data_IF_582825524731
#
_entry.id   IF_582825524731
#
_cell.length_a   1.000
_cell.length_b   1.000
_cell.length_c   1.000
_cell.angle_alpha   90.00
_cell.angle_beta   90.00
_cell.angle_gamma   90.00
#
_symmetry.space_group_name_H-M   'P 1'
#
loop_
_entity.id
_entity.type
_entity.pdbx_description
1 polymer ?
#
# COMPACT_ATOMS: atom_id res chain seq x y z
N UNK A 1 -6.42 -40.25 81.33
CA UNK A 1 -7.11 -39.45 80.17
C UNK A 1 -5.89 -38.66 79.12
N UNK A 2 -6.02 -39.28 78.02
CA UNK A 2 -5.09 -38.52 77.34
C UNK A 2 -6.10 -37.82 75.89
N UNK A 3 -6.03 -36.33 75.99
CA UNK A 3 -6.45 -35.56 75.17
C UNK A 3 -6.23 -35.43 73.73
N UNK A 4 -6.41 -36.39 73.00
CA UNK A 4 -5.98 -35.46 71.43
C UNK A 4 -6.54 -34.32 70.44
N UNK A 5 -5.39 -33.25 70.67
CA UNK A 5 -5.74 -32.71 69.59
C UNK A 5 -5.72 -32.16 68.54
N UNK A 6 -6.86 -32.80 67.36
CA UNK A 6 -6.88 -32.83 66.24
C UNK A 6 -6.27 -31.28 65.43
N UNK A 7 -5.39 -30.91 64.78
CA UNK A 7 -4.89 -29.80 63.81
C UNK A 7 -5.49 -30.01 62.67
N UNK A 8 -6.69 -29.32 62.47
CA UNK A 8 -6.95 -29.41 60.78
C UNK A 8 -6.62 -28.21 60.45
N UNK A 9 -5.52 -28.15 59.32
CA UNK A 9 -4.69 -27.35 58.49
C UNK A 9 -5.75 -27.01 57.37
N UNK A 10 -5.88 -25.83 57.29
CA UNK A 10 -6.63 -25.59 55.90
C UNK A 10 -5.54 -24.82 54.56
N UNK A 11 -5.73 -25.49 53.92
CA UNK A 11 -4.76 -25.38 52.85
C UNK A 11 -6.01 -23.95 51.88
N UNK A 12 -5.55 -23.05 52.07
CA UNK A 12 -5.94 -22.28 50.96
C UNK A 12 -5.50 -22.23 49.46
N UNK A 13 -6.50 -22.79 48.83
CA UNK A 13 -5.85 -23.00 46.99
C UNK A 13 -6.12 -21.60 47.09
N UNK A 14 -4.78 -20.92 46.66
CA UNK A 14 -4.73 -19.38 46.24
C UNK A 14 -5.16 -20.00 44.38
N UNK A 15 -6.27 -19.87 43.89
CA UNK A 15 -6.41 -19.95 42.63
C UNK A 15 -6.24 -18.52 41.68
N UNK A 16 -4.99 -18.71 41.10
CA UNK A 16 -4.28 -18.13 40.09
C UNK A 16 -5.29 -17.95 38.91
N UNK A 17 -6.25 -16.90 39.01
CA UNK A 17 -7.49 -16.55 37.90
C UNK A 17 -6.00 -16.08 36.72
N UNK A 18 -5.57 -16.93 35.53
CA UNK A 18 -4.69 -15.56 34.74
C UNK A 18 -5.67 -15.69 33.21
N UNK A 19 -5.85 -13.81 33.85
CA UNK A 19 -6.35 -13.18 32.77
C UNK A 19 -5.59 -13.35 31.57
N UNK A 20 -6.03 -14.20 31.02
CA UNK A 20 -5.92 -14.22 29.75
C UNK A 20 -6.03 -12.66 29.15
N UNK A 21 -5.18 -11.74 28.58
CA UNK A 21 -4.81 -10.69 28.22
C UNK A 21 -5.79 -10.25 27.17
N UNK A 22 -7.34 -9.66 27.44
CA UNK A 22 -7.95 -9.95 26.03
C UNK A 22 -7.24 -9.09 24.71
N UNK A 23 -7.31 -9.82 23.42
CA UNK A 23 -6.68 -9.54 22.40
C UNK A 23 -7.36 -8.28 21.93
N UNK A 24 -6.46 -7.12 21.49
CA UNK A 24 -6.67 -6.05 20.39
C UNK A 24 -7.72 -6.54 19.36
N UNK A 25 -8.41 -5.99 19.13
CA UNK A 25 -9.38 -6.09 17.63
C UNK A 25 -8.80 -4.77 16.64
N UNK A 26 -8.35 -4.92 15.67
CA UNK A 26 -7.67 -4.28 14.77
C UNK A 26 -8.67 -4.62 13.52
N UNK A 27 -9.75 -3.56 13.02
CA UNK A 27 -10.53 -3.84 12.18
C UNK A 27 -10.00 -2.83 11.14
N UNK A 28 -9.64 -3.59 9.61
CA UNK A 28 -8.52 -2.96 8.60
C UNK A 28 -9.57 -3.13 7.60
N UNK A 29 -9.78 -2.03 6.52
CA UNK A 29 -10.69 -1.71 5.57
C UNK A 29 -9.45 -2.34 4.29
N UNK A 30 -10.06 -3.24 3.53
CA UNK A 30 -9.47 -3.85 2.52
C UNK A 30 -10.20 -3.51 1.33
N UNK A 31 -9.52 -3.28 -0.36
CA UNK A 31 -10.26 -3.15 -1.50
C UNK A 31 -10.19 -4.36 -2.10
N UNK A 32 -11.81 -4.54 -2.81
CA UNK A 32 -11.64 -5.73 -3.08
C UNK A 32 -10.55 -6.06 -4.14
N UNK A 33 -9.71 -5.17 -4.74
CA UNK A 33 -8.85 -5.18 -6.14
C UNK A 33 -7.49 -5.30 -5.57
N UNK A 34 -7.39 -5.09 -4.27
CA UNK A 34 -6.14 -4.32 -3.67
C UNK A 34 -5.13 -5.94 -3.26
N UNK A 35 -3.59 -5.64 -3.08
CA UNK A 35 -3.03 -6.93 -2.68
C UNK A 35 -2.97 -7.46 -0.94
N UNK A 36 -3.26 -6.43 -0.33
CA UNK A 36 -3.27 -6.35 0.86
C UNK A 36 -3.96 -7.86 1.79
N UNK A 37 -5.30 -7.97 0.80
CA UNK A 37 -5.58 -9.00 1.35
C UNK A 37 -5.03 -10.53 1.21
N UNK A 38 -3.86 -10.52 0.22
CA UNK A 38 -3.06 -11.52 0.19
C UNK A 38 -2.15 -12.35 1.74
N UNK A 39 -1.80 -10.63 1.94
CA UNK A 39 -0.61 -11.04 3.20
C UNK A 39 -1.86 -11.17 4.49
N UNK A 40 -3.12 -10.47 4.57
CA UNK A 40 -3.91 -11.21 5.60
C UNK A 40 -4.47 -12.04 5.44
N UNK A 41 -4.71 -12.71 4.26
CA UNK A 41 -4.96 -14.09 4.09
C UNK A 41 -3.97 -14.90 4.86
N UNK A 42 -2.97 -14.93 4.36
CA UNK A 42 -1.23 -15.50 4.94
C UNK A 42 -1.57 -15.70 6.60
N UNK A 43 -1.87 -14.48 7.19
CA UNK A 43 -1.93 -14.73 8.43
C UNK A 43 -3.04 -14.81 9.54
N UNK A 44 -4.04 -15.17 8.56
CA UNK A 44 -4.69 -16.03 9.56
C UNK A 44 -5.10 -17.26 9.08
N UNK A 45 -4.01 -17.76 7.88
CA UNK A 45 -4.78 -19.17 7.74
C UNK A 45 -3.13 -20.15 8.59
N UNK A 46 -2.35 -19.51 8.72
CA UNK A 46 -0.97 -20.05 9.49
C UNK A 46 -0.88 -19.68 10.50
N UNK A 47 -1.25 -20.82 11.37
CA UNK A 47 -1.09 -20.77 12.78
C UNK A 47 0.63 -20.14 13.45
N UNK A 48 1.76 -20.54 13.05
CA UNK A 48 2.53 -19.72 13.40
C UNK A 48 2.59 -18.48 13.33
N UNK A 49 1.93 -17.31 12.39
CA UNK A 49 1.40 -16.09 12.07
C UNK A 49 0.80 -15.74 13.12
N UNK A 50 0.00 -16.39 13.29
CA UNK A 50 -1.08 -15.90 14.66
C UNK A 50 -0.37 -15.27 15.88
N UNK A 51 -0.74 -14.10 16.44
CA UNK A 51 0.01 -13.13 17.15
C UNK A 51 -0.91 -13.64 18.43
N UNK A 52 -0.42 -13.40 19.69
CA UNK A 52 -1.12 -13.72 20.71
C UNK A 52 -1.56 -12.10 21.14
N UNK A 53 -1.50 -11.41 20.38
CA UNK A 53 -2.21 -9.70 21.01
C UNK A 53 -2.83 -8.69 20.09
N UNK A 54 -3.42 -9.08 19.20
CA UNK A 54 -4.46 -8.91 18.26
C UNK A 54 -5.04 -10.28 17.77
N UNK A 55 -6.13 -9.49 17.37
CA UNK A 55 -7.05 -10.05 16.03
C UNK A 55 -7.82 -9.44 15.11
N UNK A 56 -7.33 -10.06 14.11
CA UNK A 56 -8.25 -8.89 12.69
C UNK A 56 -9.44 -9.32 12.42
N UNK A 57 -9.94 -7.98 12.37
CA UNK A 57 -11.31 -7.66 11.71
C UNK A 57 -11.70 -7.33 10.55
N UNK A 58 -11.89 -8.51 9.46
CA UNK A 58 -11.41 -7.63 7.45
C UNK A 58 -12.71 -7.22 6.97
N UNK A 59 -12.84 -5.59 7.24
CA UNK A 59 -14.13 -5.21 6.22
C UNK A 59 -13.43 -4.33 4.95
N UNK A 60 -14.51 -4.97 4.01
CA UNK A 60 -14.14 -5.05 2.68
C UNK A 60 -14.93 -3.70 2.50
N UNK A 61 -14.43 -3.04 1.65
CA UNK A 61 -14.40 -1.97 1.32
C UNK A 61 -14.44 -1.41 -0.53
N UNK A 62 -15.58 -0.44 -0.85
CA UNK A 62 -15.33 -0.77 -2.67
C UNK A 62 -14.05 -0.48 -3.16
N UNK A 63 -13.84 0.91 -2.77
CA UNK A 63 -12.67 1.76 -3.17
C UNK A 63 -11.67 2.71 -2.38
N UNK A 64 -10.81 3.21 -2.80
CA UNK A 64 -9.83 3.73 -2.00
C UNK A 64 -10.44 5.00 -0.87
N UNK A 65 -11.19 5.48 -1.68
CA UNK A 65 -11.99 6.75 -1.18
C UNK A 65 -13.49 5.97 0.25
N UNK A 66 -14.33 4.86 -0.27
CA UNK A 66 -15.09 4.26 0.89
C UNK A 66 -13.73 3.99 1.95
N UNK A 67 -12.25 3.25 1.42
CA UNK A 67 -11.52 3.26 2.62
C UNK A 67 -11.09 4.67 3.83
N UNK A 68 -11.11 5.76 2.73
CA UNK A 68 -11.03 7.08 3.58
C UNK A 68 -12.18 7.33 4.73
N UNK A 69 -12.99 6.79 4.02
CA UNK A 69 -14.26 7.75 4.69
C UNK A 69 -14.95 6.75 6.26
N UNK A 70 -14.42 5.56 6.08
CA UNK A 70 -14.42 4.07 7.14
C UNK A 70 -13.58 4.89 8.17
N UNK A 71 -12.43 4.60 7.63
CA UNK A 71 -11.10 5.16 8.44
C UNK A 71 -11.76 6.43 9.34
N UNK A 72 -11.57 7.61 8.65
CA UNK A 72 -12.20 8.71 9.25
C UNK A 72 -13.40 9.01 9.63
N UNK A 73 -14.19 8.41 9.72
CA UNK A 73 -15.48 8.07 10.66
C UNK A 73 -15.31 6.63 11.73
N UNK A 74 -13.92 5.95 12.07
CA UNK A 74 -14.05 5.15 12.71
C UNK A 74 -14.85 3.79 12.61
N UNK A 75 -15.33 3.75 11.67
CA UNK A 75 -15.65 1.92 11.24
C UNK A 75 -14.77 1.24 11.14
N UNK A 76 -13.46 1.43 11.22
CA UNK A 76 -12.17 0.70 10.92
C UNK A 76 -11.10 1.77 11.22
N UNK A 77 -10.11 0.54 11.91
CA UNK A 77 -8.64 1.34 12.88
C UNK A 77 -8.05 1.54 11.64
N UNK A 78 -7.41 0.73 10.57
CA UNK A 78 -6.42 0.53 9.52
C UNK A 78 -7.17 0.53 8.07
N UNK A 79 -6.62 1.14 7.17
CA UNK A 79 -6.57 0.89 5.89
C UNK A 79 -5.15 1.02 5.46
N UNK A 80 -4.85 0.90 4.12
CA UNK A 80 -3.82 1.24 3.55
C UNK A 80 -4.30 2.37 2.38
N UNK A 81 -3.63 3.56 2.79
CA UNK A 81 -3.70 4.79 1.69
C UNK A 81 -2.06 5.76 1.81
N UNK A 82 -2.19 6.68 0.82
CA UNK A 82 -0.91 7.30 0.75
C UNK A 82 -1.01 8.85 1.94
N UNK A 83 1.15 8.66 2.37
CA UNK A 83 1.05 9.61 3.05
C UNK A 83 1.08 10.91 2.74
N UNK A 84 0.78 11.33 1.40
CA UNK A 84 0.90 12.54 1.04
C UNK A 84 -0.95 13.25 2.03
N UNK A 85 -2.08 12.28 1.68
CA UNK A 85 -3.15 12.56 2.17
C UNK A 85 -2.87 12.39 3.89
N UNK A 86 -2.41 11.45 4.03
CA UNK A 86 -1.94 11.58 5.75
C UNK A 86 -1.53 13.32 5.66
N UNK A 87 -0.55 13.52 5.60
CA UNK A 87 0.05 15.17 5.54
C UNK A 87 -0.69 15.93 5.44
N UNK A 88 -1.69 16.06 4.21
CA UNK A 88 -2.65 17.13 4.15
C UNK A 88 -4.10 17.39 5.40
N UNK A 89 -4.26 16.43 5.86
CA UNK A 89 -5.12 15.38 7.45
C UNK A 89 -4.56 16.30 8.14
N UNK A 90 -3.48 16.03 8.30
CA UNK A 90 -2.42 16.49 9.66
C UNK A 90 -2.12 18.18 9.84
N UNK A 91 -2.41 18.73 8.51
CA UNK A 91 -2.42 20.57 8.30
C UNK A 91 -4.04 20.74 9.01
N UNK A 92 -5.01 20.14 9.30
CA UNK A 92 -6.27 20.79 9.40
C UNK A 92 -6.94 20.13 11.36
N UNK A 93 -5.20 19.69 11.70
CA UNK A 93 -5.47 19.02 12.73
C UNK A 93 -5.48 17.72 13.12
N UNK A 94 -6.33 16.48 12.14
CA UNK A 94 -6.69 15.56 12.21
C UNK A 94 -5.27 14.45 12.76
N UNK A 95 -5.29 13.72 13.74
CA UNK A 95 -4.48 12.76 13.97
C UNK A 95 -4.24 11.13 13.22
N UNK A 96 -3.89 11.44 12.14
CA UNK A 96 -3.45 10.39 11.26
C UNK A 96 -1.87 10.37 11.07
N UNK A 97 -1.16 8.74 11.29
CA UNK A 97 -0.17 8.72 11.25
C UNK A 97 -0.17 7.44 9.74
N UNK A 98 1.26 7.47 8.97
CA UNK A 98 1.51 6.44 7.79
C UNK A 98 2.61 5.88 8.51
N UNK A 99 2.38 4.29 8.26
CA UNK A 99 3.97 3.39 8.34
C UNK A 99 3.39 2.64 7.08
N UNK A 100 5.11 2.55 6.60
CA UNK A 100 5.35 2.00 5.51
C UNK A 100 4.97 0.42 4.68
N UNK A 101 4.27 0.08 3.53
CA UNK A 101 3.91 -0.82 2.94
C UNK A 101 4.07 -1.63 2.48
N UNK A 102 4.21 -0.57 0.60
CA UNK A 102 5.04 -1.06 -0.91
C UNK A 102 5.44 -0.02 -1.26
N UNK A 103 6.39 -0.38 -1.59
CA UNK A 103 7.41 0.88 -2.55
C UNK A 103 6.55 0.65 -3.91
N UNK A 104 5.85 -0.20 -4.25
CA UNK A 104 4.74 -0.22 -5.50
C UNK A 104 4.26 0.87 -5.90
N UNK A 105 4.45 1.68 -7.07
CA UNK A 105 3.07 2.34 -7.51
C UNK A 105 2.39 1.95 -8.85
N UNK A 106 3.31 2.57 -10.32
CA UNK A 106 2.51 2.61 -11.15
C UNK A 106 3.35 2.15 -12.74
N UNK A 107 2.96 1.83 -13.58
CA UNK A 107 4.11 1.68 -15.06
C UNK A 107 3.44 2.21 -16.05
N UNK A 108 4.32 2.60 -16.66
CA UNK A 108 3.69 3.13 -18.43
C UNK A 108 4.14 1.59 -19.16
N UNK A 109 2.87 1.30 -19.88
CA UNK A 109 3.20 -0.11 -20.35
C UNK A 109 2.75 0.42 -21.96
N UNK A 110 3.49 -0.80 -22.68
CA UNK A 110 2.68 -0.40 -24.51
C UNK A 110 2.20 -1.79 -24.72
N UNK A 111 1.98 -2.21 -26.26
CA UNK A 111 2.03 -3.61 -27.20
C UNK A 111 3.56 -3.42 -27.11
N UNK A 112 3.97 -5.05 -27.49
CA UNK A 112 5.20 -5.21 -27.50
C UNK A 112 5.79 -4.53 -28.71
N UNK A 113 4.89 -4.47 -29.85
CA UNK A 113 5.35 -4.49 -31.34
C UNK A 113 5.63 -2.36 -31.18
N UNK A 114 4.82 -1.92 -30.06
CA UNK A 114 4.84 -0.47 -30.54
C UNK A 114 5.96 0.43 -30.16
N UNK A 115 5.79 1.21 -31.47
CA UNK A 115 7.51 2.27 -31.72
C UNK A 115 7.57 2.79 -30.28
N UNK A 116 6.44 3.14 -29.13
CA UNK A 116 6.86 4.04 -27.94
C UNK A 116 8.27 3.17 -27.11
N UNK A 117 9.41 3.93 -27.17
CA UNK A 117 10.64 3.12 -26.29
C UNK A 117 10.86 4.25 -25.15
N UNK A 118 10.01 5.81 -25.26
CA UNK A 118 10.88 6.23 -24.20
C UNK A 118 9.31 7.11 -23.87
N UNK A 119 9.17 8.56 -23.30
CA UNK A 119 8.51 8.80 -22.71
C UNK A 119 8.30 10.33 -24.19
N UNK A 120 9.08 10.72 -24.59
CA UNK A 120 9.28 11.07 -25.84
C UNK A 120 8.19 11.19 -26.67
N UNK A 121 8.36 9.38 -27.24
CA UNK A 121 7.30 8.83 -28.38
C UNK A 121 6.12 9.08 -27.70
N UNK A 122 5.81 9.40 -26.77
CA UNK A 122 4.14 9.50 -26.48
C UNK A 122 3.71 10.96 -27.14
N UNK A 123 4.18 11.76 -27.56
CA UNK A 123 4.06 13.03 -28.13
C UNK A 123 2.63 12.76 -29.49
N UNK A 124 1.56 12.89 -28.97
CA UNK A 124 0.11 12.61 -30.56
C UNK A 124 -0.18 11.51 -29.81
N UNK A 125 0.46 10.44 -28.77
CA UNK A 125 -0.27 9.23 -28.70
C UNK A 125 -1.60 9.56 -27.86
N UNK A 126 -2.46 7.93 -27.79
CA UNK A 126 -3.95 8.40 -26.52
C UNK A 126 -3.07 7.44 -25.39
N UNK A 127 -3.43 8.17 -24.56
CA UNK A 127 -2.30 7.70 -23.52
C UNK A 127 -3.68 7.24 -22.36
N UNK A 128 -3.87 5.99 -21.98
CA UNK A 128 -4.59 5.56 -20.74
C UNK A 128 -4.36 6.06 -19.80
N UNK A 129 -5.07 6.15 -18.61
CA UNK A 129 -4.45 6.87 -17.00
C UNK A 129 -5.10 6.11 -16.28
N UNK A 130 -4.75 5.11 -15.17
CA UNK A 130 -5.47 4.95 -14.14
C UNK A 130 -5.75 5.60 -12.79
N UNK A 131 -7.37 6.02 -12.23
CA UNK A 131 -7.44 7.29 -11.65
C UNK A 131 -7.68 8.39 -12.43
N UNK A 132 -7.15 9.31 -11.88
CA UNK A 132 -8.00 10.64 -12.45
C UNK A 132 -6.47 11.50 -12.67
N UNK A 133 -6.91 12.98 -12.80
CA UNK A 133 -5.54 14.06 -13.38
C UNK A 133 -5.03 14.49 -11.83
N UNK A 134 -5.47 14.15 -10.36
CA UNK A 134 -4.16 14.12 -9.86
C UNK A 134 -3.78 12.43 -9.33
N UNK A 135 -3.51 11.64 -10.81
CA UNK A 135 -3.08 10.95 -10.17
C UNK A 135 -1.65 10.76 -9.83
N UNK A 136 -1.02 10.43 -8.20
CA UNK A 136 0.36 10.54 -8.56
C UNK A 136 1.27 10.15 -9.51
N UNK A 137 1.26 9.24 -10.00
CA UNK A 137 1.98 8.09 -11.19
C UNK A 137 2.20 9.40 -12.02
N UNK A 138 0.50 9.59 -12.65
CA UNK A 138 0.49 10.80 -13.51
C UNK A 138 1.11 12.05 -13.53
N UNK A 139 1.07 12.63 -12.17
CA UNK A 139 1.38 13.81 -12.20
C UNK A 139 3.48 13.78 -12.09
N UNK A 140 3.51 12.60 -11.74
CA UNK A 140 5.59 12.68 -11.35
C UNK A 140 5.89 12.17 -12.97
N UNK A 141 4.96 11.33 -13.94
CA UNK A 141 5.32 11.33 -15.23
C UNK A 141 5.35 12.89 -15.92
N UNK A 142 4.27 13.60 -15.55
CA UNK A 142 4.49 15.16 -16.34
C UNK A 142 5.48 15.99 -15.94
N UNK A 143 6.44 15.78 -14.76
CA UNK A 143 7.01 16.57 -14.34
C UNK A 143 8.19 15.72 -14.96
N UNK A 144 8.35 14.36 -14.68
CA UNK A 144 9.91 14.13 -15.70
C UNK A 144 10.00 14.38 -17.16
N UNK A 145 8.93 13.44 -17.94
CA UNK A 145 8.57 14.49 -19.20
C UNK A 145 9.28 15.98 -19.61
N UNK A 146 8.48 17.21 -18.53
CA UNK A 146 8.77 18.35 -18.44
C UNK A 146 10.53 18.62 -18.42
N UNK A 147 11.23 17.44 -17.55
CA UNK A 147 12.48 17.74 -17.61
C UNK A 147 13.41 17.63 -19.13
N UNK A 148 12.53 16.68 -19.75
CA UNK A 148 12.85 16.17 -21.27
C UNK A 148 12.30 17.56 -22.60
N UNK A 149 11.94 18.39 -22.12
CA UNK A 149 11.36 19.54 -22.83
C UNK A 149 9.78 19.26 -23.57
N UNK A 150 9.36 18.47 -22.52
CA UNK A 150 8.28 17.86 -23.10
C UNK A 150 6.75 17.96 -22.45
N UNK A 151 6.03 19.06 -22.67
CA UNK A 151 4.42 19.23 -22.05
C UNK A 151 3.65 17.59 -22.42
N UNK A 152 3.78 16.66 -21.31
CA UNK A 152 2.89 15.98 -22.09
C UNK A 152 1.51 15.69 -21.68
N UNK A 153 0.70 16.83 -20.79
CA UNK A 153 -0.25 17.15 -20.84
C UNK A 153 -1.05 17.84 -21.98
N UNK A 154 -0.62 18.33 -22.67
CA UNK A 154 -0.95 19.41 -23.67
C UNK A 154 -0.98 18.00 -25.29
N UNK A 155 0.70 17.40 -25.03
CA UNK A 155 1.22 16.32 -25.84
C UNK A 155 0.35 15.28 -26.03
N UNK A 156 -0.74 14.26 -25.65
CA UNK A 156 -1.09 13.50 -25.51
C UNK A 156 -2.74 13.39 -25.36
N UNK A 157 -3.66 12.66 -26.16
CA UNK A 157 -4.87 12.80 -25.72
C UNK A 157 -5.22 11.32 -24.66
N UNK A 158 -5.72 12.53 -24.01
CA UNK A 158 -6.05 11.49 -22.15
C UNK A 158 -7.30 10.98 -21.69
N UNK A 159 -7.25 9.65 -21.47
CA UNK A 159 -8.34 9.05 -21.29
C UNK A 159 -8.07 8.46 -19.28
N UNK A 160 -9.26 9.44 -18.70
CA UNK A 160 -9.01 8.65 -17.22
C UNK A 160 -9.82 7.39 -16.75
N UNK A 161 -9.57 6.56 -16.00
CA UNK A 161 -10.33 5.68 -15.85
C UNK A 161 -9.82 4.68 -14.77
N UNK A 162 -11.22 3.70 -14.22
CA UNK A 162 -10.78 2.62 -13.06
C UNK A 162 -9.49 1.63 -13.93
N UNK A 163 -8.81 1.25 -13.17
CA UNK A 163 -7.33 0.30 -13.32
C UNK A 163 -7.73 -0.66 -14.47
N UNK A 164 -9.00 -1.17 -13.41
CA UNK A 164 -9.03 -2.31 -14.91
C UNK A 164 -9.56 -2.30 -16.39
N UNK A 165 -10.54 -0.86 -16.63
CA UNK A 165 -11.20 -0.75 -17.29
C UNK A 165 -9.74 0.17 -18.33
N UNK A 166 -8.90 1.01 -18.16
CA UNK A 166 -7.78 0.95 -18.56
C UNK A 166 -6.63 0.45 -19.09
N UNK A 167 -6.76 -0.94 -18.51
CA UNK A 167 -6.45 -2.23 -19.34
C UNK A 167 -7.29 -2.91 -20.35
N UNK A 168 -8.49 -2.68 -20.24
CA UNK A 168 -9.56 -3.08 -21.25
C UNK A 168 -9.12 -1.80 -22.52
N UNK A 169 -9.07 -0.67 -22.77
CA UNK A 169 -8.57 0.06 -23.64
C UNK A 169 -7.62 -0.44 -24.31
N UNK A 170 -6.57 -0.33 -23.67
CA UNK A 170 -4.81 -0.86 -24.59
C UNK A 170 -5.27 -2.52 -25.03
N UNK A 171 -5.92 -3.33 -24.93
CA UNK A 171 -6.26 -4.58 -25.32
C UNK A 171 -7.08 -4.41 -26.44
N UNK A 172 -7.87 -3.21 -26.43
CA UNK A 172 -8.70 -3.19 -27.42
C UNK A 172 -8.50 -2.43 -28.59
N UNK A 173 -7.19 -1.90 -28.39
CA UNK A 173 -6.42 -0.63 -29.37
C UNK A 173 -7.20 0.89 -29.34
N UNK A 174 -7.76 0.97 -27.58
CA UNK A 174 -8.19 2.37 -27.97
C UNK A 174 -7.58 3.53 -27.53
N UNK A 175 -6.37 3.07 -26.84
CA UNK A 175 -5.32 3.70 -26.55
C UNK A 175 -4.33 2.94 -26.81
N UNK A 176 -2.92 3.87 -27.03
CA UNK A 176 -1.87 3.51 -27.56
C UNK A 176 -0.65 3.29 -26.50
N UNK A 177 -0.45 4.02 -25.02
CA UNK A 177 -0.30 3.44 -24.03
C UNK A 177 -1.17 3.41 -22.21
N UNK A 178 -0.83 2.86 -22.14
CA UNK A 178 -1.57 3.32 -20.59
C UNK A 178 -0.62 3.22 -19.23
N UNK A 179 -0.50 4.23 -18.02
CA UNK A 179 -0.01 4.27 -17.07
C UNK A 179 -1.29 3.66 -16.10
N UNK A 180 -0.45 2.56 -15.54
CA UNK A 180 -1.45 1.63 -14.62
C UNK A 180 -0.97 1.47 -13.67
N UNK A 181 -1.65 1.07 -12.31
CA UNK A 181 -1.03 0.53 -10.75
C UNK A 181 -0.53 -0.78 -11.28
N UNK A 182 0.96 -1.05 -10.44
CA UNK A 182 1.81 -2.05 -10.40
C UNK A 182 1.11 -3.56 -11.21
N UNK A 183 -0.11 -3.86 -9.93
CA UNK A 183 -0.89 -5.53 -10.33
C UNK A 183 -1.89 -5.48 -11.44
N UNK A 184 -2.14 -3.65 -12.28
CA UNK A 184 -2.10 -4.15 -13.95
C UNK A 184 -1.85 -4.08 -14.68
N UNK A 185 -0.68 -3.70 -14.64
CA UNK A 185 0.72 -3.60 -15.22
C UNK A 185 1.71 -5.14 -15.45
N UNK A 186 1.47 -5.38 -14.79
CA UNK A 186 1.66 -7.17 -14.07
C UNK A 186 1.13 -8.07 -15.43
N UNK A 187 -0.12 -7.77 -14.87
CA UNK A 187 -1.19 -8.74 -15.97
C UNK A 187 -1.20 -8.81 -17.59
N UNK A 188 -0.75 -6.65 -17.77
CA UNK A 188 -0.56 -6.63 -18.93
C UNK A 188 0.77 -7.45 -19.68
N UNK A 189 1.99 -6.78 -18.64
CA UNK A 189 3.76 -7.27 -19.00
C UNK A 189 3.18 -9.50 -19.04
N UNK A 190 2.46 -9.64 -18.46
CA UNK A 190 2.20 -11.32 -18.44
C UNK A 190 1.91 -11.70 -19.99
N UNK A 191 0.79 -10.94 -20.17
CA UNK A 191 0.50 -10.95 -21.96
C UNK A 191 1.36 -10.48 -23.20
N UNK A 192 2.55 -10.18 -22.61
CA UNK A 192 3.47 -9.34 -23.85
C UNK A 192 3.18 -8.30 -23.77
N UNK A 193 2.74 -7.20 -23.39
CA UNK A 193 3.08 -5.80 -23.31
C UNK A 193 4.40 -5.46 -22.50
N UNK A 194 5.04 -4.40 -22.94
CA UNK A 194 6.55 -3.85 -22.82
C UNK A 194 5.78 -2.69 -21.64
N UNK A 195 6.92 -2.72 -20.78
CA UNK A 195 7.46 -1.51 -19.74
C UNK A 195 8.18 -0.86 -20.53
N UNK A 196 7.67 0.21 -20.04
CA UNK A 196 9.10 1.62 -20.73
C UNK A 196 9.33 1.98 -19.34
N UNK A 197 8.73 2.35 -18.34
CA UNK A 197 9.21 2.80 -16.81
C UNK A 197 7.91 2.89 -16.08
N UNK A 198 8.78 2.45 -14.51
CA UNK A 198 8.11 1.78 -13.63
C UNK A 198 7.66 3.45 -12.81
N UNK A 199 7.43 3.81 -11.73
CA UNK A 199 7.53 4.71 -10.79
C UNK A 199 9.04 4.74 -9.75
N UNK A 200 9.68 3.64 -9.87
CA UNK A 200 10.99 4.00 -9.63
C UNK A 200 11.31 4.26 -10.11
N UNK A 201 11.54 4.32 -11.77
CA UNK A 201 11.98 4.51 -13.14
C UNK A 201 11.91 6.46 -13.26
N UNK A 202 10.44 6.59 -13.25
CA UNK A 202 9.99 7.93 -13.07
C UNK A 202 10.45 8.68 -11.39
N UNK A 203 10.36 8.18 -10.24
CA UNK A 203 11.38 8.79 -9.42
C UNK A 203 12.74 9.09 -9.22
N UNK A 204 13.58 8.28 -9.84
CA UNK A 204 15.79 8.56 -10.48
C UNK A 204 15.49 9.42 -11.31
N UNK A 205 14.59 9.19 -12.02
CA UNK A 205 14.64 10.06 -13.18
C UNK A 205 14.39 11.87 -12.58
N UNK A 206 13.73 12.17 -12.20
CA UNK A 206 13.05 13.27 -11.05
C UNK A 206 14.64 13.39 -9.94
N UNK A 207 15.55 12.53 -9.89
CA UNK A 207 16.85 12.68 -9.22
C UNK A 207 16.24 12.21 -7.58
N UNK A 208 15.38 11.68 -7.58
CA UNK A 208 15.04 11.01 -6.17
C UNK A 208 15.89 9.00 -6.19
N UNK A 209 16.66 9.04 -5.88
CA UNK A 209 17.25 7.44 -5.85
C UNK A 209 17.15 6.49 -4.98
N UNK A 210 16.56 6.86 -3.43
CA UNK A 210 15.52 6.91 -2.38
C UNK A 210 14.17 5.94 -2.87
N UNK A 211 14.29 4.44 -1.73
CA UNK A 211 12.89 3.85 -1.94
C UNK A 211 12.13 4.42 -1.20
N UNK A 212 11.06 5.39 -2.02
CA UNK A 212 10.13 5.77 -0.85
C UNK A 212 8.83 5.27 -1.34
N UNK A 213 8.22 4.42 -0.11
CA UNK A 213 6.93 3.57 0.19
C UNK A 213 6.17 5.07 -1.20
N UNK A 214 5.30 4.47 -1.53
CA UNK A 214 3.92 4.81 -2.39
C UNK A 214 2.77 4.72 -1.42
N UNK A 215 2.16 3.69 -1.00
CA UNK A 215 0.90 3.55 0.02
C UNK A 215 1.61 2.62 1.34
N UNK A 216 1.17 2.80 2.52
CA UNK A 216 1.38 2.47 3.59
C UNK A 216 -0.31 2.39 4.25
N UNK A 217 0.28 1.36 5.77
CA UNK A 217 -0.90 1.45 6.76
C UNK A 217 -1.16 3.17 7.29
N UNK A 218 -2.60 3.37 7.14
CA UNK A 218 -2.52 4.68 7.59
C UNK A 218 -3.92 4.53 9.27
N UNK A 219 -3.63 4.99 10.09
CA UNK A 219 -4.38 4.90 11.27
C UNK A 219 -4.44 6.41 12.30
N UNK A 220 -4.84 6.21 13.66
CA UNK A 220 -5.15 7.40 14.44
C UNK A 220 -3.81 7.19 15.17
N UNK A 221 -3.03 8.20 15.53
CA UNK A 221 -1.54 8.19 15.98
C UNK A 221 -2.32 7.74 17.65
N UNK A 222 -3.00 8.54 18.27
CA UNK A 222 -3.32 8.24 19.74
C UNK A 222 -3.96 7.06 19.94
N UNK A 223 -4.94 6.04 18.61
CA UNK A 223 -5.27 4.60 18.62
C UNK A 223 -3.91 3.79 18.76
N UNK A 224 -3.08 4.02 18.11
CA UNK A 224 -1.83 3.58 17.69
C UNK A 224 -0.59 3.08 18.95
N UNK A 225 -0.76 4.59 19.68
CA UNK A 225 0.28 4.50 21.04
C UNK A 225 -0.54 4.26 22.06
N UNK A 226 -2.33 4.01 22.54
CA UNK A 226 -2.75 3.25 23.06
C UNK A 226 -3.13 1.98 23.16
N UNK A 227 -2.83 0.88 21.79
CA UNK A 227 -2.56 -0.42 21.49
C UNK A 227 -1.30 -0.91 20.97
N UNK A 228 -0.25 0.09 21.59
CA UNK A 228 0.82 -0.04 20.98
C UNK A 228 1.65 -1.73 20.60
N UNK A 229 1.51 -2.77 21.23
CA UNK A 229 1.74 -3.80 21.34
C UNK A 229 1.01 -3.99 20.09
N UNK A 230 0.10 -4.25 20.14
CA UNK A 230 -1.27 -5.13 19.06
C UNK A 230 -0.62 -4.53 17.82
N UNK A 231 -0.38 -3.18 17.25
CA UNK A 231 0.15 -2.47 16.00
C UNK A 231 1.36 -3.20 15.86
N UNK A 232 2.36 -2.78 16.47
CA UNK A 232 3.83 -3.55 16.36
C UNK A 232 3.81 -4.81 15.89
N UNK A 233 2.79 -5.63 16.90
CA UNK A 233 2.68 -7.13 16.50
C UNK A 233 2.35 -7.35 15.31
N UNK A 234 1.10 -6.39 15.02
CA UNK A 234 0.54 -6.57 13.64
C UNK A 234 1.62 -6.46 12.47
N UNK A 235 2.27 -5.18 12.34
CA UNK A 235 3.73 -5.00 11.16
C UNK A 235 4.26 -5.87 11.55
N UNK A 236 4.96 -6.76 12.58
CA UNK A 236 5.95 -7.66 12.60
C UNK A 236 5.34 -9.08 11.84
N UNK A 237 4.38 -9.30 11.93
CA UNK A 237 3.40 -10.57 11.65
C UNK A 237 2.89 -9.98 9.48
N UNK A 238 3.05 -8.95 9.47
CA UNK A 238 2.74 -8.54 7.90
C UNK A 238 3.45 -8.84 7.00
N UNK A 239 5.19 -8.63 7.92
CA UNK A 239 6.58 -8.61 7.62
C UNK A 239 6.67 -10.17 6.74
N UNK A 240 6.22 -10.79 8.01
CA UNK A 240 6.62 -12.37 7.89
C UNK A 240 5.60 -13.07 7.13
N UNK A 241 4.46 -12.45 6.48
CA UNK A 241 3.40 -13.19 6.10
C UNK A 241 3.63 -12.68 4.47
N UNK A 242 4.42 -11.93 4.22
CA UNK A 242 4.73 -11.17 3.21
C UNK A 242 6.07 -11.87 2.88
N UNK A 243 7.19 -12.11 3.66
CA UNK A 243 8.05 -13.18 3.66
C UNK A 243 7.86 -14.71 2.90
N UNK A 244 6.86 -15.22 3.34
CA UNK A 244 6.31 -16.31 3.38
C UNK A 244 5.61 -16.80 2.25
N UNK A 245 5.10 -15.78 1.52
CA UNK A 245 4.54 -15.42 0.23
C UNK A 245 5.59 -15.39 -0.76
N UNK A 246 6.65 -14.84 -0.47
CA UNK A 246 7.81 -14.47 -1.73
C UNK A 246 8.70 -15.36 -1.47
N UNK A 247 8.78 -16.71 -0.39
CA UNK A 247 9.77 -17.81 -0.46
C UNK A 247 8.86 -19.09 0.15
N UNK A 248 7.81 -19.17 -0.25
CA UNK A 248 7.09 -20.54 0.24
C UNK A 248 6.12 -20.71 -1.37
N UNK A 249 6.70 -21.59 -2.05
CA UNK A 249 5.45 -22.22 -3.28
C UNK A 249 3.79 -22.44 -2.44
N UNK A 250 4.26 -23.35 -1.12
CA UNK A 250 2.71 -23.53 -0.75
C UNK A 250 1.95 -22.83 -0.05
N UNK A 251 2.67 -21.38 0.76
CA UNK A 251 2.17 -20.76 1.23
C UNK A 251 1.42 -19.27 0.05
N UNK A 252 2.05 -18.99 -1.41
CA UNK A 252 1.91 -18.84 -2.73
C UNK A 252 0.73 -19.64 -3.01
N UNK A 253 0.55 -20.38 -3.11
CA UNK A 253 -0.67 -21.06 -3.70
C UNK A 253 -1.94 -21.00 -3.07
N UNK A 254 -1.75 -20.68 -1.70
CA UNK A 254 -2.94 -20.65 -1.25
C UNK A 254 -3.78 -19.17 -1.36
N UNK A 255 -3.46 -18.35 -1.99
CA UNK A 255 -3.72 -17.15 -2.25
C UNK A 255 -3.74 -16.78 -3.60
N UNK A 256 -3.63 -17.59 -4.78
CA UNK A 256 -3.84 -17.60 -5.81
C UNK A 256 -4.99 -17.58 -5.79
N UNK A 257 -6.39 -17.99 -5.26
CA UNK A 257 -7.28 -17.52 -5.44
C UNK A 257 -7.92 -15.92 -5.46
N UNK A 258 -7.33 -15.17 -4.75
CA UNK A 258 -7.29 -13.86 -4.14
C UNK A 258 -6.69 -13.34 -5.54
N UNK A 259 -5.93 -13.69 -6.48
CA UNK A 259 -5.09 -12.91 -7.52
C UNK A 259 -6.11 -13.06 -8.84
N UNK A 260 -7.45 -13.42 -9.11
CA UNK A 260 -8.43 -13.11 -9.44
C UNK A 260 -8.15 -13.81 -10.95
N UNK A 261 -6.89 -14.87 -11.24
CA UNK A 261 -7.07 -15.15 -12.65
C UNK A 261 -5.92 -16.52 -12.17
N UNK A 262 -6.65 -17.44 -13.19
CA UNK A 262 -5.91 -18.95 -13.60
C UNK A 262 -4.73 -18.69 -14.38
N UNK A 263 -4.65 -18.01 -14.94
CA UNK A 263 -3.47 -17.77 -15.96
C UNK A 263 -1.93 -17.82 -14.78
N UNK A 264 -1.28 -18.55 -15.00
CA UNK A 264 -0.09 -18.94 -14.14
C UNK A 264 1.32 -17.58 -14.88
N UNK A 265 1.19 -17.20 -15.67
CA UNK A 265 2.32 -16.10 -15.87
C UNK A 265 1.80 -14.88 -15.65
N UNK A 266 0.58 -14.44 -15.28
CA UNK A 266 0.07 -13.69 -14.70
C UNK A 266 0.62 -14.10 -13.10
N UNK A 267 -0.07 -14.72 -12.35
CA UNK A 267 0.23 -15.02 -11.29
C UNK A 267 1.89 -15.45 -10.66
N UNK A 268 2.35 -15.58 -11.68
CA UNK A 268 3.90 -15.50 -11.50
C UNK A 268 4.66 -13.82 -11.43
N UNK A 269 4.25 -12.84 -12.44
CA UNK A 269 4.57 -11.45 -12.50
C UNK A 269 3.54 -10.96 -11.08
N UNK A 270 2.55 -11.26 -10.62
CA UNK A 270 1.92 -10.74 -9.46
C UNK A 270 2.77 -11.20 -8.24
N UNK A 271 3.02 -11.92 -8.04
CA UNK A 271 3.85 -12.75 -7.34
C UNK A 271 5.17 -12.17 -7.30
N UNK A 272 6.50 -11.67 -8.40
CA UNK A 272 7.07 -11.36 -8.22
C UNK A 272 7.04 -9.65 -8.24
N UNK A 273 6.13 -9.16 -8.69
CA UNK A 273 6.18 -7.67 -8.70
C UNK A 273 5.38 -7.52 -7.03
N UNK A 274 5.01 -8.21 -6.40
CA UNK A 274 4.45 -7.90 -4.96
C UNK A 274 5.72 -8.09 -4.02
N UNK A 275 6.63 -8.99 -4.57
CA UNK A 275 7.94 -9.49 -3.46
C UNK A 275 8.77 -8.45 -3.68
N UNK A 276 8.91 -7.65 -4.89
CA UNK A 276 10.09 -6.69 -5.11
C UNK A 276 9.46 -4.95 -4.77
N UNK A 277 7.82 -5.63 -4.32
CA UNK A 277 7.71 -3.83 -3.84
C UNK A 277 7.84 -3.90 -2.14
N UNK A 278 8.43 -4.97 -1.51
CA UNK A 278 8.26 -4.66 0.23
C UNK A 278 9.24 -3.58 0.38
N UNK A 279 9.06 -3.14 1.47
CA UNK A 279 10.05 -2.41 2.55
C UNK A 279 11.00 -3.17 3.12
N UNK A 280 12.24 -2.34 2.91
CA UNK A 280 13.24 -3.02 3.33
C UNK A 280 13.84 -1.91 4.34
N UNK A 281 13.97 -0.66 4.10
CA UNK A 281 14.43 0.28 4.35
C UNK A 281 13.68 1.66 4.36
N UNK A 282 13.54 2.61 5.77
CA UNK A 282 12.46 3.54 5.83
C UNK A 282 12.79 4.07 6.97
N UNK A 283 13.88 5.19 6.58
CA UNK A 283 15.08 6.12 7.74
C UNK A 283 14.29 7.66 7.02
N UNK A 284 15.40 8.17 7.87
CA UNK A 284 15.48 9.54 7.72
C UNK A 284 16.07 9.93 5.98
N UNK A 285 16.65 9.61 5.46
CA UNK A 285 16.74 9.78 3.79
C UNK A 285 15.78 9.41 3.02
N UNK A 286 14.99 8.40 3.24
CA UNK A 286 13.71 7.99 2.73
C UNK A 286 12.52 9.02 3.13
N UNK A 287 12.74 9.43 4.08
CA UNK A 287 11.64 10.76 4.79
C UNK A 287 12.07 11.88 4.04
N UNK A 288 13.41 12.00 4.12
CA UNK A 288 14.03 12.96 3.01
C UNK A 288 13.18 13.20 1.78
N UNK A 289 13.29 12.26 1.71
CA UNK A 289 12.98 12.04 -0.04
C UNK A 289 11.51 11.89 -0.50
N UNK A 290 11.04 11.34 0.54
CA UNK A 290 9.39 12.11 0.24
C UNK A 290 8.92 13.53 0.60
N UNK A 291 9.56 13.93 1.83
CA UNK A 291 9.68 15.89 1.31
C UNK A 291 9.87 16.05 0.49
N UNK A 292 10.97 15.55 -0.75
CA UNK A 292 11.11 16.53 -1.86
C UNK A 292 9.96 16.06 -2.76
N UNK A 293 9.52 14.69 -2.59
CA UNK A 293 8.16 13.80 -3.41
C UNK A 293 7.14 15.00 -3.24
N UNK A 294 6.78 15.54 -2.22
CA UNK A 294 6.20 15.90 -1.54
C UNK A 294 5.69 17.46 -1.91
N UNK A 295 6.94 17.98 -2.32
CA UNK A 295 6.93 19.50 -2.65
C UNK A 295 6.83 19.56 -4.46
N UNK A 296 7.32 18.44 -4.99
CA UNK A 296 6.95 17.98 -6.51
C UNK A 296 5.26 18.43 -6.78
N UNK A 297 4.80 16.97 -5.74
CA UNK A 297 3.07 16.73 -5.78
C UNK A 297 2.51 18.44 -5.32
N UNK A 298 2.82 19.16 -4.63
CA UNK A 298 2.21 19.70 -4.33
C UNK A 298 2.20 20.83 -5.68
N UNK A 299 3.05 21.73 -6.22
CA UNK A 299 3.47 21.76 -7.08
C UNK A 299 2.69 21.89 -8.35
N UNK A 300 2.70 20.60 -8.63
CA UNK A 300 1.90 20.13 -10.19
C UNK A 300 0.08 19.46 -10.09
N UNK A 301 0.04 19.47 -8.43
CA UNK A 301 -2.02 19.32 -8.57
C UNK A 301 -2.18 21.09 -8.45
N UNK A 302 -1.27 21.84 -8.12
CA UNK A 302 -1.79 23.45 -7.68
C UNK A 302 -2.49 23.19 -6.10
N UNK A 303 -1.56 22.71 -5.62
CA UNK A 303 -2.06 22.39 -4.52
C UNK A 303 -2.98 21.28 -3.46
N UNK A 304 -3.82 20.81 -4.80
CA UNK A 304 -4.95 20.31 -4.79
C UNK A 304 -4.91 18.96 -4.29
N UNK A 305 -3.27 18.11 -4.17
CA UNK A 305 -3.51 16.74 -3.35
C UNK A 305 -2.81 16.74 -1.82
N UNK A 306 -1.79 19.23 -1.47
CA UNK A 306 -1.37 19.04 -0.45
C UNK A 306 -1.98 19.56 0.61
N UNK A 307 -3.48 20.06 0.25
CA UNK A 307 -4.40 21.17 0.70
C UNK A 307 -3.50 22.72 0.94
N UNK A 308 -3.74 22.99 1.85
CA UNK A 308 -2.99 24.46 2.50
C UNK A 308 -2.03 24.34 3.11
N UNK A 309 -1.08 23.28 3.50
CA UNK A 309 0.09 22.74 4.11
C UNK A 309 1.18 22.61 2.82
N UNK A 310 2.20 23.50 3.03
CA UNK A 310 3.29 24.16 2.20
C UNK A 310 4.06 23.17 2.49
N UNK A 311 4.56 22.07 3.37
CA UNK A 311 5.31 20.90 3.79
C UNK A 311 4.55 19.95 4.12
N UNK A 312 5.56 19.01 3.98
CA UNK A 312 5.54 17.60 4.87
C UNK A 312 4.90 17.76 6.18
N UNK A 313 3.70 17.51 7.15
CA UNK A 313 3.38 17.75 8.21
C UNK A 313 4.09 16.83 9.22
N UNK A 314 5.12 17.45 10.16
CA UNK A 314 5.19 16.58 11.47
C UNK A 314 4.25 15.86 12.14
N UNK A 315 4.77 13.85 12.18
CA UNK A 315 3.66 13.05 12.67
C UNK A 315 3.24 12.66 11.18
N UNK A 316 3.51 12.87 10.60
CA UNK A 316 2.63 11.85 9.06
C UNK A 316 3.36 10.60 9.17
N UNK A 317 4.58 10.31 9.35
CA UNK A 317 5.07 9.07 9.80
C UNK A 317 5.33 8.36 10.78
N UNK A 318 4.91 7.29 11.25
CA UNK A 318 4.71 6.23 12.56
C UNK A 318 6.19 5.93 12.55
N UNK A 319 7.01 6.16 13.87
CA UNK A 319 7.85 5.39 14.25
C UNK A 319 7.95 4.21 15.35
N UNK A 320 8.08 3.05 14.64
CA UNK A 320 8.28 1.85 15.65
C UNK A 320 9.41 2.25 16.76
N UNK A 321 8.78 2.53 17.70
CA UNK A 321 10.03 2.60 19.25
C UNK A 321 9.87 1.21 20.13
#
# INVERSE_FOLDING_TARGET
>A
MKSNVFFIGLCLFASCNSFAAEKTTIRIGVQASGTLQWELSALQDDPQLKPADFQLEIQPVANAEAGKIALQSGAVDIIVSDWIWVSSLRATGADFTFYPYSNNSGSLIVPNNSPIHSIKDLKGKRLGIAGGELDKNWLLLQALAQKEQLDLSASVEKTFGAPPLINEQIKQNRVDAVLNYWHFAARLEAQGYRQIIDGRGILKGLGIAENVPSIGYVFKQSWAADHKQAINSFFKAGKQARNQLCTSNAAWKKVIPLTQTDDVAIQTKLRQGYCNGGVDQWGEKEQQAAARIYTMLRTLSNNQLTGKSESLQPGTFWSIQ
#
